data_IF_044307461018
#
_entry.id   IF_044307461018
#
_cell.length_a   1.000
_cell.length_b   1.000
_cell.length_c   1.000
_cell.angle_alpha   90.00
_cell.angle_beta   90.00
_cell.angle_gamma   90.00
#
_symmetry.space_group_name_H-M   'P 1'
#
loop_
_entity.id
_entity.type
_entity.pdbx_description
1 polymer ?
#
# COMPACT_ATOMS: atom_id res chain seq x y z
N UNK A 1 -39.02 0.77 -31.48
CA UNK A 1 -38.11 0.32 -30.37
C UNK A 1 -37.24 0.53 -29.95
N UNK A 2 -36.97 1.49 -29.18
CA UNK A 2 -35.74 2.17 -28.48
C UNK A 2 -36.44 1.85 -27.01
N UNK A 3 -35.58 1.42 -25.76
CA UNK A 3 -35.30 1.26 -24.29
C UNK A 3 -35.06 2.44 -23.93
N UNK A 4 -36.19 3.67 -23.97
CA UNK A 4 -35.36 4.45 -23.00
C UNK A 4 -34.52 4.33 -21.68
N UNK A 5 -33.11 4.68 -21.91
CA UNK A 5 -32.35 4.77 -20.38
C UNK A 5 -32.55 5.50 -19.59
N UNK A 6 -33.43 4.56 -18.15
CA UNK A 6 -33.67 5.43 -17.11
C UNK A 6 -33.06 6.49 -16.65
N UNK A 7 -33.48 7.83 -16.85
CA UNK A 7 -32.89 8.97 -16.80
C UNK A 7 -33.40 9.10 -14.57
N UNK A 8 -32.65 8.52 -14.12
CA UNK A 8 -32.36 8.38 -12.77
C UNK A 8 -32.20 9.80 -12.08
N UNK A 9 -32.92 10.36 -12.04
CA UNK A 9 -33.19 12.07 -11.42
C UNK A 9 -32.81 11.53 -9.52
N UNK A 10 -31.53 12.21 -9.49
CA UNK A 10 -31.00 11.86 -7.65
C UNK A 10 -32.03 11.70 -7.08
N UNK A 11 -32.46 10.76 -6.98
CA UNK A 11 -33.53 10.50 -5.47
C UNK A 11 -33.25 10.71 -3.96
N UNK A 12 -33.61 11.23 -2.98
CA UNK A 12 -33.04 11.72 -1.72
C UNK A 12 -31.74 10.28 -1.25
N UNK A 13 -31.02 10.79 -0.50
CA UNK A 13 -30.11 9.59 0.29
C UNK A 13 -30.67 8.71 0.52
N UNK A 14 -31.87 9.18 1.53
CA UNK A 14 -32.76 7.65 2.20
C UNK A 14 -33.13 6.68 1.43
N UNK A 15 -33.58 7.32 0.24
CA UNK A 15 -34.18 6.40 -0.63
C UNK A 15 -33.41 6.02 -1.61
N UNK A 16 -32.17 6.26 -1.52
CA UNK A 16 -31.09 5.69 -2.11
C UNK A 16 -30.41 4.60 -1.42
N UNK A 17 -30.30 4.94 0.20
CA UNK A 17 -29.78 3.62 1.04
C UNK A 17 -30.89 3.12 1.48
N UNK A 18 -32.29 2.87 1.23
CA UNK A 18 -33.08 2.27 1.17
C UNK A 18 -32.80 1.31 -0.01
N UNK A 19 -32.92 1.41 -1.10
CA UNK A 19 -32.71 0.90 -2.32
C UNK A 19 -31.40 0.07 -2.40
N UNK A 20 -30.12 0.29 -1.55
CA UNK A 20 -28.62 -0.49 -1.07
C UNK A 20 -29.43 -1.79 -0.11
N UNK A 21 -29.98 -1.02 0.60
CA UNK A 21 -30.64 -2.16 1.55
C UNK A 21 -31.28 -3.28 0.77
N UNK A 22 -32.38 -3.08 0.26
CA UNK A 22 -32.97 -4.14 -0.72
C UNK A 22 -32.30 -4.75 -1.40
N UNK A 23 -31.42 -4.18 -1.82
CA UNK A 23 -30.39 -4.76 -3.13
C UNK A 23 -29.71 -5.81 -2.61
N UNK A 24 -29.11 -5.97 -1.08
CA UNK A 24 -28.46 -6.25 -0.02
C UNK A 24 -29.42 -7.55 0.49
N UNK A 25 -30.44 -7.09 0.57
CA UNK A 25 -31.50 -8.32 1.23
C UNK A 25 -31.78 -9.42 0.18
N UNK A 26 -31.75 -8.90 -1.26
CA UNK A 26 -32.16 -10.14 -2.05
C UNK A 26 -30.86 -10.76 -2.07
N UNK A 27 -29.95 -10.36 -2.04
CA UNK A 27 -28.32 -10.78 -2.31
C UNK A 27 -28.03 -11.36 -0.93
N UNK A 28 -28.80 -11.76 0.25
CA UNK A 28 -28.92 -12.43 1.32
C UNK A 28 -27.72 -11.94 2.32
N UNK A 29 -26.81 -10.58 1.63
CA UNK A 29 -25.91 -10.21 2.50
C UNK A 29 -26.06 -9.18 3.53
N UNK A 30 -27.66 -8.89 3.52
CA UNK A 30 -27.92 -7.37 4.15
C UNK A 30 -28.06 -7.77 5.94
N UNK A 31 -27.87 -9.36 6.44
CA UNK A 31 -27.65 -9.39 8.20
C UNK A 31 -26.01 -9.79 8.13
N UNK A 32 -24.69 -10.09 6.98
CA UNK A 32 -23.60 -9.72 7.08
C UNK A 32 -23.51 -8.18 7.42
N UNK A 33 -23.78 -7.03 6.70
CA UNK A 33 -23.86 -5.91 6.69
C UNK A 33 -24.51 -5.44 8.40
N UNK A 34 -25.58 -5.78 8.44
CA UNK A 34 -26.32 -5.03 10.08
C UNK A 34 -25.04 -6.47 11.26
N UNK A 35 -24.67 -6.87 10.89
CA UNK A 35 -24.27 -7.99 12.27
C UNK A 35 -22.93 -6.82 13.02
N UNK A 36 -22.44 -5.78 11.88
CA UNK A 36 -21.40 -4.73 12.35
C UNK A 36 -22.48 -4.03 13.33
N UNK A 37 -21.60 -3.23 13.84
CA UNK A 37 -22.58 -2.13 15.12
C UNK A 37 -22.80 -0.91 13.36
N UNK A 38 -23.71 -0.24 14.34
CA UNK A 38 -24.55 0.88 13.20
C UNK A 38 -23.34 2.22 13.42
N UNK A 39 -22.72 2.87 12.67
CA UNK A 39 -21.81 3.58 11.95
C UNK A 39 -21.20 4.21 13.59
N UNK A 40 -22.26 4.67 14.72
CA UNK A 40 -21.85 5.43 15.60
C UNK A 40 -20.48 4.18 16.50
N UNK A 41 -20.20 3.31 16.12
CA UNK A 41 -19.16 3.03 16.77
C UNK A 41 -17.52 3.47 16.20
N UNK A 42 -17.60 4.14 15.24
CA UNK A 42 -16.46 4.40 14.52
C UNK A 42 -16.30 6.06 15.33
N UNK A 43 -15.21 6.59 15.11
CA UNK A 43 -14.59 7.89 15.89
C UNK A 43 -14.43 8.69 14.00
N UNK A 44 -15.35 9.44 13.80
CA UNK A 44 -14.92 10.54 12.67
C UNK A 44 -14.76 12.19 13.26
N UNK A 45 -14.52 12.44 11.91
CA UNK A 45 -13.98 14.50 12.48
C UNK A 45 -13.85 14.99 10.80
N UNK A 46 -13.99 15.94 10.73
CA UNK A 46 -14.15 16.82 9.09
C UNK A 46 -12.06 17.22 9.31
N UNK A 47 -11.95 17.50 8.45
CA UNK A 47 -10.44 17.44 8.02
C UNK A 47 -9.99 18.17 7.05
N UNK A 48 -8.99 18.66 6.67
CA UNK A 48 -8.12 19.18 5.91
C UNK A 48 -7.47 17.92 4.83
N UNK A 49 -7.83 17.50 4.12
CA UNK A 49 -6.46 16.65 2.85
C UNK A 49 -6.13 17.26 1.54
N UNK A 50 -5.06 17.17 1.74
CA UNK A 50 -4.83 17.36 0.44
C UNK A 50 -5.19 19.36 -0.08
N UNK A 51 -5.47 20.27 0.92
CA UNK A 51 -5.76 21.63 0.72
C UNK A 51 -7.87 21.17 0.14
N UNK A 52 -8.23 19.80 0.50
CA UNK A 52 -9.31 19.82 0.10
C UNK A 52 -10.74 19.29 0.78
N UNK A 53 -11.42 19.79 1.80
CA UNK A 53 -12.24 19.18 2.63
C UNK A 53 -12.65 17.54 2.55
N UNK A 54 -12.45 16.90 3.79
CA UNK A 54 -12.37 15.28 4.20
C UNK A 54 -13.31 15.03 4.99
N UNK A 55 -14.08 14.07 5.30
CA UNK A 55 -13.71 13.22 6.66
C UNK A 55 -12.92 11.74 6.70
N UNK A 56 -11.92 12.26 7.98
CA UNK A 56 -11.60 11.12 8.47
C UNK A 56 -12.12 10.09 9.35
N UNK A 57 -11.75 8.91 9.29
CA UNK A 57 -12.37 7.91 9.84
C UNK A 57 -11.70 6.91 10.19
N UNK A 58 -11.37 6.73 11.84
CA UNK A 58 -10.40 5.33 12.39
C UNK A 58 -10.84 4.43 11.99
N UNK A 59 -10.30 3.56 11.18
CA UNK A 59 -10.42 2.26 10.93
C UNK A 59 -10.01 1.31 11.74
N UNK A 60 -9.35 1.63 13.02
CA UNK A 60 -8.80 0.82 13.86
C UNK A 60 -6.92 0.98 14.30
N UNK A 61 -6.44 -0.03 14.80
CA UNK A 61 -5.51 0.20 15.38
C UNK A 61 -4.69 -1.13 14.33
N UNK A 62 -3.23 -0.74 13.93
CA UNK A 62 -2.61 -2.19 12.89
C UNK A 62 -0.71 -1.98 13.94
N UNK A 63 -0.47 -3.47 13.88
CA UNK A 63 0.85 -3.47 13.83
C UNK A 63 1.82 -3.34 13.05
N UNK A 64 2.54 -2.43 12.80
CA UNK A 64 3.67 -2.08 11.53
C UNK A 64 4.72 -3.40 12.26
N UNK A 65 5.92 -3.43 11.18
CA UNK A 65 7.21 -4.43 11.10
C UNK A 65 7.63 -3.85 12.17
N UNK A 66 8.05 -2.83 13.27
CA UNK A 66 8.68 -3.06 14.24
C UNK A 66 7.70 -3.21 15.73
N UNK A 67 6.14 -3.49 15.17
CA UNK A 67 5.77 -4.20 16.41
C UNK A 67 5.29 -3.39 16.91
N UNK A 68 4.94 -2.11 16.34
CA UNK A 68 4.46 -0.47 16.93
C UNK A 68 2.82 -0.75 16.65
N UNK A 69 2.00 -0.66 17.51
CA UNK A 69 0.63 0.10 16.99
C UNK A 69 1.05 1.03 16.57
N UNK A 70 -0.46 1.68 15.47
CA UNK A 70 -0.24 2.93 15.07
C UNK A 70 -1.59 3.18 14.53
N UNK A 71 -2.59 3.76 14.20
CA UNK A 71 -3.70 4.49 14.21
C UNK A 71 -4.08 4.34 13.16
N UNK A 72 -4.65 3.60 12.42
CA UNK A 72 -5.04 3.74 10.81
C UNK A 72 -6.47 4.39 10.55
N UNK A 73 -6.07 5.51 9.73
CA UNK A 73 -7.42 6.37 8.86
C UNK A 73 -7.61 6.07 7.91
N UNK A 74 -8.81 6.22 7.52
CA UNK A 74 -9.51 6.26 5.98
C UNK A 74 -9.83 8.37 6.05
N UNK A 75 -9.58 8.73 4.71
CA UNK A 75 -10.36 9.93 4.47
C UNK A 75 -11.00 9.76 3.68
N UNK A 76 -11.55 10.22 3.13
CA UNK A 76 -13.14 10.43 2.32
C UNK A 76 -12.89 12.04 1.87
N UNK A 77 -12.81 11.89 0.34
CA UNK A 77 -12.83 13.58 -0.51
C UNK A 77 -14.43 13.94 0.08
N UNK A 78 -14.80 15.10 0.08
CA UNK A 78 -15.80 15.22 -0.08
C UNK A 78 -16.23 16.13 -1.21
N UNK A 79 -15.17 16.99 -1.96
CA UNK A 79 -15.12 17.98 -3.30
C UNK A 79 -14.84 17.10 -4.36
N UNK A 80 -16.01 16.70 -5.11
CA UNK A 80 -15.74 16.19 -6.29
C UNK A 80 -15.02 15.98 -7.54
N UNK A 81 -14.27 15.25 -7.52
CA UNK A 81 -12.37 15.05 -8.08
C UNK A 81 -12.48 13.93 -8.73
N UNK A 82 -11.21 14.06 -9.85
CA UNK A 82 -10.66 12.81 -10.62
C UNK A 82 -10.56 11.81 -10.20
N UNK A 83 -10.71 11.01 -8.49
CA UNK A 83 -10.61 9.99 -7.93
C UNK A 83 -11.69 9.37 -7.48
N UNK A 84 -11.59 8.09 -8.23
CA UNK A 84 -12.64 6.77 -7.45
C UNK A 84 -11.82 6.36 -7.54
N UNK A 85 -12.10 5.48 -6.53
CA UNK A 85 -13.11 5.87 -5.05
C UNK A 85 -12.09 6.77 -4.34
N UNK A 86 -12.72 7.53 -3.73
CA UNK A 86 -12.39 9.33 -3.15
C UNK A 86 -11.84 8.70 -1.60
N UNK A 87 -11.17 7.58 -1.79
CA UNK A 87 -10.66 7.30 -0.61
C UNK A 87 -9.11 7.11 -0.31
N UNK A 88 -8.83 7.65 0.87
CA UNK A 88 -7.39 7.52 1.25
C UNK A 88 -6.82 7.13 2.29
N UNK A 89 -5.74 6.18 2.48
CA UNK A 89 -5.74 5.83 3.67
C UNK A 89 -4.05 6.53 4.41
N UNK A 90 -4.26 6.53 5.73
CA UNK A 90 -2.82 6.68 6.44
C UNK A 90 -2.74 5.98 7.45
N UNK A 91 -1.69 5.71 7.86
CA UNK A 91 -1.20 5.73 9.58
C UNK A 91 -0.78 7.04 10.35
N UNK A 92 -0.92 7.21 11.57
CA UNK A 92 -0.42 8.03 12.19
C UNK A 92 0.73 7.35 13.19
N UNK A 93 1.25 7.65 13.43
CA UNK A 93 2.49 7.55 14.45
C UNK A 93 2.65 8.17 15.31
N UNK A 94 2.06 8.33 16.55
CA UNK A 94 3.13 8.94 17.93
C UNK A 94 4.02 8.43 18.54
N UNK A 95 5.42 9.78 18.17
CA UNK A 95 6.86 9.69 18.54
C UNK A 95 6.47 10.42 19.99
N UNK A 96 6.87 9.29 21.28
CA UNK A 96 6.92 9.90 22.95
C UNK A 96 7.74 10.97 22.87
N UNK A 97 8.89 10.98 22.29
CA UNK A 97 10.20 11.89 22.41
C UNK A 97 10.16 12.94 21.80
N UNK A 98 9.22 14.00 23.17
CA UNK A 98 9.72 15.43 22.59
C UNK A 98 9.62 16.57 22.11
N UNK A 99 9.02 17.90 22.43
CA UNK A 99 8.50 18.90 22.28
C UNK A 99 8.09 19.46 21.24
N UNK A 100 7.23 18.45 20.62
CA UNK A 100 6.25 18.98 19.61
C UNK A 100 4.99 17.23 19.51
N UNK A 101 3.77 17.62 19.95
CA UNK A 101 2.77 16.47 19.40
C UNK A 101 2.61 16.20 18.13
N UNK A 102 3.67 16.71 17.52
CA UNK A 102 3.55 16.15 15.90
C UNK A 102 3.31 14.63 15.65
N UNK A 103 2.11 14.33 15.63
CA UNK A 103 1.79 13.22 14.84
C UNK A 103 2.20 12.70 13.37
N UNK A 104 3.56 11.92 12.98
CA UNK A 104 3.80 11.64 11.46
C UNK A 104 2.53 10.71 11.24
N UNK A 105 2.15 11.49 10.21
CA UNK A 105 1.45 10.87 9.23
C UNK A 105 1.37 10.04 8.04
N UNK A 106 1.51 8.72 7.66
CA UNK A 106 2.19 8.35 6.17
C UNK A 106 0.92 7.13 5.57
N UNK A 107 1.20 7.72 4.55
CA UNK A 107 0.31 7.47 3.22
C UNK A 107 0.28 5.92 3.26
N UNK A 108 -0.79 5.36 3.29
CA UNK A 108 -1.32 3.83 2.33
C UNK A 108 -1.91 3.45 1.30
N UNK A 109 -1.61 2.06 0.94
CA UNK A 109 -2.47 1.95 0.21
C UNK A 109 -3.69 0.76 0.41
N UNK A 110 -4.64 0.52 0.01
CA UNK A 110 -5.62 -0.69 0.72
C UNK A 110 -5.17 -2.16 0.72
N UNK A 111 -4.23 -2.57 -0.07
CA UNK A 111 -3.43 -3.32 -0.33
C UNK A 111 -2.13 -3.55 0.42
N UNK A 112 -1.77 -2.41 1.35
CA UNK A 112 -1.25 -2.37 2.61
C UNK A 112 -2.12 -3.17 4.03
N UNK A 113 -3.00 -2.13 3.42
CA UNK A 113 -4.10 -2.36 5.03
C UNK A 113 -4.67 -3.60 4.93
N UNK A 114 -5.17 -3.94 3.59
CA UNK A 114 -5.70 -5.81 3.91
C UNK A 114 -4.75 -6.89 4.49
N UNK A 115 -3.14 -6.53 4.02
CA UNK A 115 -2.49 -7.62 4.44
C UNK A 115 -2.25 -7.71 5.91
N UNK A 116 -2.70 -6.71 6.84
CA UNK A 116 -2.80 -6.72 8.41
C UNK A 116 -3.54 -5.65 8.94
N UNK A 117 -5.08 -6.28 8.44
CA UNK A 117 -6.19 -5.77 8.85
C UNK A 117 -6.34 -6.88 10.45
N UNK A 118 -6.17 -7.68 10.45
CA UNK A 118 -6.70 -8.67 11.68
C UNK A 118 -6.29 -7.67 13.04
N UNK A 119 -5.26 -6.83 13.18
CA UNK A 119 -6.32 -5.81 14.31
C UNK A 119 -6.90 -4.52 13.88
N UNK A 120 -7.68 -4.38 12.81
CA UNK A 120 -8.50 -3.38 12.50
C UNK A 120 -9.65 -3.54 13.11
N UNK A 121 -10.57 -2.88 13.38
CA UNK A 121 -11.99 -2.90 13.87
C UNK A 121 -13.16 -3.46 12.78
N UNK A 122 -13.72 -4.37 13.50
CA UNK A 122 -14.51 -5.01 12.42
C UNK A 122 -15.38 -3.61 12.07
N UNK A 123 -16.11 -3.94 10.00
CA UNK A 123 -15.65 -5.00 9.54
C UNK A 123 -14.17 -4.98 8.92
N UNK A 124 -13.41 -4.08 9.35
CA UNK A 124 -12.13 -3.98 8.71
C UNK A 124 -10.85 -4.80 8.35
N UNK A 125 -11.19 -5.84 10.03
CA UNK A 125 -10.80 -6.85 9.82
C UNK A 125 -10.92 -8.01 8.96
N UNK A 126 -11.58 -8.27 8.63
CA UNK A 126 -11.92 -9.18 8.08
C UNK A 126 -12.14 -9.39 6.64
N UNK A 127 -11.48 -8.09 6.22
CA UNK A 127 -10.75 -8.01 5.00
C UNK A 127 -9.29 -8.56 4.95
N UNK A 128 -8.82 -8.91 5.95
CA UNK A 128 -7.50 -10.09 5.82
C UNK A 128 -7.40 -10.84 4.73
N UNK A 129 -6.18 -9.87 3.83
CA UNK A 129 -5.71 -11.26 2.69
C UNK A 129 -4.43 -12.12 2.90
N UNK A 130 -4.94 -13.21 3.15
CA UNK A 130 -3.53 -14.33 2.65
C UNK A 130 -3.04 -13.91 1.58
N UNK A 131 -1.97 -14.70 1.71
CA UNK A 131 -0.80 -14.19 0.31
C UNK A 131 -0.88 -15.25 -0.29
N UNK A 132 -1.62 -16.07 -0.40
CA UNK A 132 -2.35 -17.25 -1.43
C UNK A 132 -3.49 -16.81 -2.29
N UNK A 133 -4.19 -16.14 -1.76
CA UNK A 133 -5.34 -15.55 -2.08
C UNK A 133 -5.68 -14.93 -3.79
N UNK A 134 -6.00 -14.60 -4.81
CA UNK A 134 -5.93 -14.22 -5.88
C UNK A 134 -7.40 -13.76 -5.72
N UNK A 135 -7.47 -12.22 -4.76
CA UNK A 135 -8.58 -11.57 -4.60
C UNK A 135 -8.56 -10.71 -5.66
N UNK A 136 -9.61 -10.45 -6.40
CA UNK A 136 -9.02 -9.09 -7.14
C UNK A 136 -10.13 -7.51 -6.79
N UNK A 137 -9.57 -6.43 -7.21
CA UNK A 137 -10.61 -5.67 -6.05
C UNK A 137 -10.34 -5.05 -4.86
N UNK A 138 -9.81 -5.40 -4.22
CA UNK A 138 -9.71 -5.56 -2.93
C UNK A 138 -9.41 -3.91 -2.06
N UNK A 139 -9.28 -3.09 -2.77
CA UNK A 139 -9.04 -1.63 -2.86
C UNK A 139 -10.61 -1.33 -2.60
N UNK A 140 -11.17 -1.63 -4.49
CA UNK A 140 -12.50 -1.21 -4.37
C UNK A 140 -13.66 -1.80 -2.70
N UNK A 141 -13.64 -3.09 -2.55
CA UNK A 141 -14.18 -3.42 -1.08
C UNK A 141 -13.52 -2.74 -0.19
N UNK A 142 -12.65 -2.80 0.47
CA UNK A 142 -12.31 -1.54 1.73
C UNK A 142 -12.62 -0.41 1.57
N UNK A 143 -12.70 0.11 0.18
CA UNK A 143 -13.18 1.93 -0.06
C UNK A 143 -15.07 1.49 -0.21
N UNK A 144 -15.18 0.54 -0.44
CA UNK A 144 -17.19 0.55 -0.38
C UNK A 144 -17.44 0.40 1.33
N UNK A 145 -17.09 -0.96 1.78
CA UNK A 145 -16.83 -0.60 3.17
C UNK A 145 -16.97 1.26 4.26
N UNK A 146 -15.66 1.32 3.91
CA UNK A 146 -15.53 2.74 4.10
C UNK A 146 -16.46 3.65 3.73
N UNK A 147 -16.60 4.05 2.59
CA UNK A 147 -17.78 4.83 2.43
C UNK A 147 -19.66 4.53 2.48
N UNK A 148 -19.85 3.34 2.94
CA UNK A 148 -20.75 2.64 3.51
C UNK A 148 -21.39 3.29 4.92
N UNK A 149 -20.54 3.48 5.77
CA UNK A 149 -20.60 3.88 7.22
C UNK A 149 -20.92 5.57 7.38
N UNK A 150 -20.47 6.56 6.64
CA UNK A 150 -21.04 8.12 6.41
C UNK A 150 -21.94 7.86 5.80
N UNK A 151 -22.56 7.41 4.50
CA UNK A 151 -23.56 7.34 4.16
C UNK A 151 -25.21 6.82 5.10
N UNK A 152 -25.39 6.11 5.84
CA UNK A 152 -25.91 5.57 6.80
C UNK A 152 -25.66 6.71 7.85
N UNK A 153 -24.71 7.31 8.52
CA UNK A 153 -24.90 8.29 9.11
C UNK A 153 -25.20 9.97 8.45
N UNK A 154 -25.64 9.53 7.11
CA UNK A 154 -25.67 11.05 6.58
C UNK A 154 -24.75 12.06 6.70
N UNK A 155 -23.53 11.64 6.81
CA UNK A 155 -22.14 12.64 7.07
C UNK A 155 -21.55 12.48 5.35
N UNK A 156 -22.13 11.48 4.59
CA UNK A 156 -21.33 12.28 2.73
C UNK A 156 -22.32 10.65 1.99
N UNK A 157 -22.68 11.35 1.23
CA UNK A 157 -23.26 11.26 -0.30
C UNK A 157 -22.28 10.36 -1.50
N UNK A 158 -20.69 10.88 -0.98
CA UNK A 158 -20.02 10.29 -1.36
C UNK A 158 -19.79 8.95 -2.54
N UNK A 159 -20.77 7.96 -1.53
CA UNK A 159 -21.03 6.49 -2.05
C UNK A 159 -21.54 6.22 -3.05
N UNK A 160 -22.52 7.41 -2.94
CA UNK A 160 -23.95 7.41 -4.11
C UNK A 160 -23.22 7.21 -5.46
N UNK A 161 -22.04 8.74 -5.09
CA UNK A 161 -21.58 8.99 -7.00
C UNK A 161 -20.67 7.73 -7.06
N UNK A 162 -20.00 7.60 -6.50
CA UNK A 162 -19.32 5.81 -7.24
C UNK A 162 -19.47 4.96 -7.86
N UNK A 163 -19.84 4.59 -9.46
CA UNK A 163 -20.02 3.79 -10.13
C UNK A 163 -19.83 2.31 -9.18
N UNK A 164 -18.90 1.96 -9.27
CA UNK A 164 -18.45 0.92 -8.56
C UNK A 164 -19.17 0.25 -6.93
N UNK A 165 -19.44 1.38 -6.32
CA UNK A 165 -19.84 1.28 -5.12
C UNK A 165 -20.32 0.18 -5.22
N UNK A 166 -21.93 0.07 -4.95
CA UNK A 166 -22.58 -1.15 -4.93
C UNK A 166 -21.88 -2.88 -5.42
N UNK A 167 -21.54 -2.77 -6.66
CA UNK A 167 -20.54 -4.03 -6.59
C UNK A 167 -19.21 -4.43 -5.39
N UNK A 168 -18.23 -3.32 -5.49
CA UNK A 168 -17.62 -3.65 -4.52
C UNK A 168 -18.07 -3.85 -3.25
N UNK A 169 -19.12 -3.14 -2.29
CA UNK A 169 -19.49 -3.53 -1.53
C UNK A 169 -20.09 -4.76 -1.21
N UNK A 170 -21.08 -4.99 -2.75
CA UNK A 170 -21.79 -6.71 -2.55
C UNK A 170 -19.82 -7.84 -2.31
N UNK A 171 -19.58 -7.28 -3.36
CA UNK A 171 -18.00 -8.27 -2.98
C UNK A 171 -17.10 -8.49 -1.53
N UNK A 172 -17.05 -6.90 -1.10
CA UNK A 172 -16.70 -7.13 0.28
C UNK A 172 -17.67 -7.98 1.58
N UNK A 173 -18.86 -7.70 1.53
CA UNK A 173 -19.67 -8.32 2.17
C UNK A 173 -19.56 -10.23 1.85
N UNK A 174 -19.74 -10.05 0.77
CA UNK A 174 -19.19 -11.71 0.53
C UNK A 174 -17.87 -12.76 0.46
N UNK A 175 -17.11 -11.69 0.64
CA UNK A 175 -15.36 -11.74 1.08
C UNK A 175 -15.88 -12.07 2.91
N UNK A 176 -16.32 -11.15 3.25
CA UNK A 176 -16.78 -11.40 4.89
C UNK A 176 -17.58 -12.57 5.51
N UNK A 177 -18.47 -12.69 4.98
CA UNK A 177 -19.07 -14.02 5.29
C UNK A 177 -18.78 -15.11 4.62
N UNK A 178 -17.59 -15.22 3.71
CA UNK A 178 -16.83 -16.82 3.40
C UNK A 178 -15.64 -16.55 4.24
N UNK A 179 -15.57 -16.00 5.16
CA UNK A 179 -14.29 -15.84 6.22
C UNK A 179 -14.45 -16.61 7.67
N UNK A 180 -13.73 -17.62 8.26
CA UNK A 180 -13.92 -18.62 9.24
C UNK A 180 -13.85 -17.68 10.45
N UNK A 181 -12.82 -16.68 10.52
CA UNK A 181 -12.83 -15.98 11.43
C UNK A 181 -13.95 -14.57 11.66
N UNK A 182 -14.99 -14.60 10.44
CA UNK A 182 -15.85 -13.76 10.86
C UNK A 182 -17.45 -14.54 11.82
N UNK A 183 -17.47 -15.91 11.19
CA UNK A 183 -17.93 -16.62 11.76
C UNK A 183 -17.99 -16.77 13.26
N UNK A 184 -16.44 -17.57 13.62
CA UNK A 184 -16.25 -17.47 15.03
C UNK A 184 -16.28 -15.93 16.04
N UNK A 185 -15.65 -14.69 15.35
CA UNK A 185 -16.38 -13.48 15.38
C UNK A 185 -18.26 -13.11 16.06
N UNK A 186 -18.77 -13.64 15.14
CA UNK A 186 -20.21 -13.69 15.60
C UNK A 186 -20.87 -14.58 16.38
N UNK A 187 -20.43 -15.86 16.47
CA UNK A 187 -20.98 -16.57 17.48
C UNK A 187 -20.33 -15.75 19.17
N UNK A 188 -18.80 -15.68 19.18
CA UNK A 188 -18.80 -14.79 20.51
C UNK A 188 -19.31 -13.68 20.55
N UNK A 189 -20.03 -12.57 19.79
CA UNK A 189 -20.47 -11.86 20.08
C UNK A 189 -22.21 -11.65 19.51
N UNK A 190 -22.87 -13.23 19.34
CA UNK A 190 -23.90 -13.21 19.29
C UNK A 190 -24.93 -13.14 20.64
N UNK A 191 -24.29 -13.41 22.05
CA UNK A 191 -24.45 -13.22 23.18
C UNK A 191 -24.59 -11.51 23.61
N UNK A 192 -23.59 -11.16 23.13
CA UNK A 192 -23.37 -9.44 23.70
C UNK A 192 -24.29 -8.61 22.91
N UNK A 193 -25.16 -8.35 21.91
CA UNK A 193 -26.13 -7.90 21.06
C UNK A 193 -27.27 -8.21 21.55
N UNK A 194 -27.64 -9.23 22.94
CA UNK A 194 -28.36 -8.83 23.85
C UNK A 194 -28.56 -8.28 25.12
N UNK A 195 -27.92 -7.67 25.61
CA UNK A 195 -27.99 -6.43 26.37
C UNK A 195 -26.74 -5.39 25.92
N UNK A 196 -27.69 -4.32 25.91
CA UNK A 196 -26.90 -2.91 25.68
C UNK A 196 -25.97 -2.82 27.01
N UNK A 197 -24.50 -2.61 26.61
CA UNK A 197 -24.06 -1.34 27.72
C UNK A 197 -22.33 -1.98 28.24
N UNK A 198 -21.55 -2.83 27.53
CA UNK A 198 -20.59 -3.24 28.08
C UNK A 198 -19.02 -2.90 27.23
N UNK A 199 -18.20 -2.28 27.56
CA UNK A 199 -17.43 -2.19 26.60
C UNK A 199 -15.93 -3.12 26.35
N UNK A 200 -15.36 -3.22 24.57
CA UNK A 200 -14.47 -4.38 24.42
C UNK A 200 -13.57 -3.93 24.98
N UNK A 201 -12.54 -5.30 25.75
CA UNK A 201 -11.56 -4.93 26.73
C UNK A 201 -10.06 -5.36 25.70
N UNK A 202 -9.28 -4.25 25.26
CA UNK A 202 -7.92 -4.69 24.48
C UNK A 202 -7.18 -5.60 25.36
N UNK A 203 -6.48 -6.68 24.49
CA UNK A 203 -5.74 -7.71 24.70
C UNK A 203 -4.45 -7.72 23.91
N UNK A 204 -3.53 -6.89 24.64
CA UNK A 204 -2.30 -6.36 23.92
C UNK A 204 -1.18 -8.06 24.37
N UNK A 205 -0.95 -8.54 23.21
CA UNK A 205 0.22 -10.06 23.15
C UNK A 205 1.10 -9.84 22.48
N UNK A 206 2.47 -9.99 22.70
CA UNK A 206 3.46 -9.18 22.52
C UNK A 206 3.91 -10.91 21.97
N UNK A 207 4.42 -10.14 19.84
CA UNK A 207 4.96 -11.16 19.14
C UNK A 207 5.98 -11.16 19.07
N UNK A 208 7.14 -11.65 18.75
CA UNK A 208 8.77 -12.16 18.77
C UNK A 208 8.89 -10.82 17.82
N UNK A 209 10.21 -10.45 18.46
CA UNK A 209 11.52 -9.23 17.06
C UNK A 209 11.41 -9.73 15.87
N UNK A 210 10.92 -9.02 15.05
CA UNK A 210 10.50 -9.20 13.42
C UNK A 210 12.20 -8.59 13.38
N UNK A 211 12.94 -9.65 12.05
CA UNK A 211 14.27 -9.20 11.93
C UNK A 211 14.36 -7.46 11.18
N UNK A 212 15.81 -6.79 11.58
CA UNK A 212 16.31 -6.04 10.99
C UNK A 212 16.24 -5.56 9.75
N UNK A 213 16.67 -6.15 8.94
CA UNK A 213 15.98 -6.28 7.37
C UNK A 213 15.11 -7.29 6.31
N UNK A 214 15.25 -6.73 5.12
CA UNK A 214 14.18 -7.38 4.74
C UNK A 214 14.91 -8.02 3.46
N UNK A 215 15.09 -9.34 2.82
CA UNK A 215 15.59 -9.86 1.83
C UNK A 215 14.56 -9.82 0.55
N UNK A 216 15.08 -9.50 -0.46
CA UNK A 216 14.11 -9.31 -1.59
C UNK A 216 14.66 -10.63 -2.44
N UNK A 217 14.27 -10.91 -3.97
CA UNK A 217 14.52 -11.53 -4.52
C UNK A 217 14.37 -11.30 -6.30
N UNK A 218 14.50 -10.89 -7.22
CA UNK A 218 13.70 -10.79 -8.41
C UNK A 218 13.59 -12.69 -8.62
N UNK A 219 12.17 -13.00 -8.70
CA UNK A 219 11.68 -14.23 -9.03
C UNK A 219 11.38 -14.64 -10.73
N UNK A 220 11.66 -13.64 -11.62
CA UNK A 220 11.25 -13.59 -12.95
C UNK A 220 9.26 -13.74 -12.88
N UNK A 221 8.70 -13.95 -14.20
CA UNK A 221 7.81 -14.60 -13.63
C UNK A 221 7.41 -15.97 -13.67
N UNK A 222 6.70 -16.29 -12.66
CA UNK A 222 5.15 -15.49 -12.36
C UNK A 222 5.21 -14.80 -11.16
N UNK A 223 5.40 -12.97 -11.34
CA UNK A 223 5.46 -12.27 -10.16
C UNK A 223 3.46 -11.62 -10.25
N UNK A 224 2.88 -12.22 -9.41
CA UNK A 224 1.68 -11.74 -9.84
C UNK A 224 0.88 -10.43 -8.99
N UNK A 225 1.37 -9.17 -9.25
CA UNK A 225 1.50 -8.28 -8.37
C UNK A 225 0.31 -7.55 -8.03
N UNK A 226 0.01 -7.08 -6.40
CA UNK A 226 -1.08 -6.11 -6.09
C UNK A 226 -2.02 -5.44 -7.35
N UNK A 227 -3.05 -5.62 -7.44
CA UNK A 227 -3.54 -5.02 -8.67
C UNK A 227 -3.46 -3.41 -8.38
N UNK A 228 -3.10 -2.28 -9.02
CA UNK A 228 -3.15 -0.75 -9.01
C UNK A 228 -2.12 -0.42 -7.83
N UNK A 229 -0.79 -1.65 -7.45
CA UNK A 229 0.38 -1.50 -6.75
C UNK A 229 1.20 -1.09 -7.70
N UNK A 230 2.34 -0.40 -7.46
CA UNK A 230 3.90 0.40 -7.97
C UNK A 230 4.28 -0.77 -9.37
N UNK A 231 3.75 -2.46 -8.51
CA UNK A 231 4.96 -2.72 -9.25
C UNK A 231 3.71 -3.47 -10.45
N UNK A 232 2.62 -3.28 -9.89
CA UNK A 232 1.37 -3.83 -10.97
C UNK A 232 1.30 -2.55 -12.20
N UNK A 233 1.30 -1.27 -11.68
CA UNK A 233 1.45 -0.08 -12.71
C UNK A 233 3.26 -0.64 -13.43
N UNK A 234 4.48 -1.01 -12.94
CA UNK A 234 5.62 -1.17 -13.54
C UNK A 234 5.35 -1.92 -14.51
N UNK A 235 4.32 -3.26 -14.37
CA UNK A 235 4.25 -4.81 -15.02
C UNK A 235 3.08 -4.16 -16.73
N UNK A 236 2.49 -3.46 -16.25
CA UNK A 236 1.86 -2.82 -17.58
C UNK A 236 2.56 -2.14 -18.35
N UNK A 237 3.61 -0.56 -17.77
CA UNK A 237 4.30 -0.35 -18.52
C UNK A 237 5.26 -1.40 -19.30
N UNK A 238 5.83 -2.35 -18.81
CA UNK A 238 6.88 -3.52 -19.43
C UNK A 238 5.42 -4.00 -20.60
N UNK A 239 4.55 -4.44 -20.13
CA UNK A 239 2.98 -4.90 -21.40
C UNK A 239 4.02 -6.40 -21.82
N UNK A 240 4.43 -6.25 -23.11
CA UNK A 240 4.66 -7.62 -23.56
C UNK A 240 6.25 -7.75 -23.48
N UNK A 241 7.03 -6.96 -22.97
CA UNK A 241 8.12 -7.12 -22.55
C UNK A 241 8.79 -7.58 -21.27
N UNK A 242 7.26 -7.88 -20.96
CA UNK A 242 7.44 -8.17 -18.85
C UNK A 242 8.21 -9.90 -18.63
N UNK A 243 8.75 -10.48 -19.94
CA UNK A 243 9.35 -11.60 -19.62
C UNK A 243 10.94 -11.48 -19.78
N UNK A 244 10.99 -10.09 -19.55
CA UNK A 244 12.58 -9.45 -19.74
C UNK A 244 12.95 -9.83 -18.13
N UNK A 245 12.11 -9.83 -17.14
CA UNK A 245 12.17 -9.90 -15.80
C UNK A 245 12.69 -11.20 -15.42
N UNK A 246 12.36 -12.13 -16.09
CA UNK A 246 13.10 -13.73 -15.94
C UNK A 246 14.71 -13.27 -16.02
N UNK A 247 15.29 -12.57 -16.95
CA UNK A 247 16.74 -12.39 -17.41
C UNK A 247 17.57 -11.65 -16.09
N UNK A 248 16.68 -11.43 -14.74
CA UNK A 248 17.36 -10.80 -13.80
C UNK A 248 17.69 -11.50 -13.05
N UNK A 249 19.00 -12.23 -12.26
CA UNK A 249 19.17 -12.87 -11.50
C UNK A 249 18.40 -13.40 -10.29
N UNK A 250 18.11 -14.17 -10.06
CA UNK A 250 17.40 -14.40 -8.35
C UNK A 250 18.24 -14.34 -7.14
N UNK A 251 19.49 -12.72 -7.42
CA UNK A 251 20.38 -12.51 -6.22
C UNK A 251 19.48 -11.70 -5.28
N UNK A 252 19.92 -12.43 -3.70
CA UNK A 252 19.06 -11.35 -2.54
C UNK A 252 19.75 -10.38 -2.25
N UNK A 253 18.54 -9.56 -2.30
CA UNK A 253 18.68 -7.95 -2.41
C UNK A 253 18.71 -7.32 -0.67
N UNK A 254 19.01 -6.27 -0.10
CA UNK A 254 18.56 -6.26 1.19
C UNK A 254 18.02 -4.92 1.36
N UNK A 255 16.84 -4.86 1.91
CA UNK A 255 16.41 -3.77 2.19
C UNK A 255 15.78 -3.68 3.66
N UNK A 256 16.33 -2.53 4.43
CA UNK A 256 16.63 -2.45 5.61
C UNK A 256 16.22 -1.37 5.98
N UNK A 257 15.16 -1.10 7.48
CA UNK A 257 14.61 -0.09 8.20
C UNK A 257 16.09 1.15 8.82
N UNK A 258 15.56 2.22 8.22
CA UNK A 258 17.22 3.28 9.01
C UNK A 258 16.08 4.43 9.76
N UNK A 259 17.06 5.11 10.68
CA UNK A 259 16.21 5.75 11.55
C UNK A 259 17.56 7.18 11.80
N UNK A 260 18.62 6.76 11.16
CA UNK A 260 19.53 7.37 10.93
C UNK A 260 19.12 8.78 10.12
N UNK A 261 18.59 9.08 9.24
CA UNK A 261 17.94 10.03 8.70
C UNK A 261 16.35 10.51 8.37
N UNK A 262 15.69 11.09 9.17
CA UNK A 262 14.36 10.90 9.32
C UNK A 262 13.81 11.40 8.50
N UNK A 263 14.33 12.30 8.01
CA UNK A 263 13.98 13.20 6.66
C UNK A 263 13.92 12.50 5.44
N UNK A 264 14.15 11.34 5.47
CA UNK A 264 14.46 10.44 4.69
C UNK A 264 13.22 9.25 4.40
N UNK A 265 12.89 8.88 3.14
CA UNK A 265 12.31 7.33 3.30
C UNK A 265 12.46 6.61 4.78
N UNK A 266 11.90 5.95 5.64
CA UNK A 266 12.36 4.83 6.76
C UNK A 266 12.57 3.23 5.91
N UNK A 267 13.28 3.25 4.93
CA UNK A 267 14.04 2.23 4.47
C UNK A 267 15.04 2.45 3.19
N UNK A 268 15.86 1.72 3.58
CA UNK A 268 17.62 1.64 2.95
C UNK A 268 17.44 0.71 2.13
N UNK A 269 18.34 0.85 0.82
CA UNK A 269 18.46 -0.58 0.01
C UNK A 269 20.13 -0.88 0.29
N UNK A 270 20.66 -1.55 0.91
CA UNK A 270 21.82 -1.90 0.33
C UNK A 270 22.61 -1.99 -1.05
N UNK A 271 23.61 -1.23 -1.42
CA UNK A 271 24.35 -1.29 -2.78
C UNK A 271 25.39 -1.75 -2.80
N UNK A 272 25.66 -1.78 -1.62
CA UNK A 272 27.96 -2.03 -1.81
C UNK A 272 28.24 -1.67 -0.68
N UNK A 273 29.98 -1.85 -0.87
CA UNK A 273 30.84 -1.10 0.24
C UNK A 273 31.49 -0.56 -0.26
N UNK A 274 32.44 0.58 0.72
CA UNK A 274 33.46 1.51 0.41
C UNK A 274 34.09 1.44 1.90
N UNK A 275 35.64 1.13 1.53
CA UNK A 275 36.41 1.03 2.85
C UNK A 275 35.82 0.63 4.06
N UNK A 276 35.72 -0.43 4.03
CA UNK A 276 35.24 -1.31 5.14
C UNK A 276 33.07 -0.56 5.55
N UNK A 277 33.05 0.03 4.79
CA UNK A 277 31.70 0.34 5.66
C UNK A 277 30.38 0.42 4.87
N UNK A 278 29.55 -0.04 4.94
CA UNK A 278 27.67 -0.36 3.99
C UNK A 278 27.35 1.08 2.95
N UNK A 279 27.52 0.82 1.48
CA UNK A 279 26.72 1.82 1.35
C UNK A 279 25.34 1.34 0.53
N UNK A 280 24.52 2.39 1.03
CA UNK A 280 23.27 2.61 0.94
C UNK A 280 22.44 3.31 -0.13
N UNK A 281 21.23 2.88 -0.42
CA UNK A 281 20.37 3.82 -1.57
C UNK A 281 19.20 4.47 -0.76
N UNK A 282 19.00 5.46 -0.25
CA UNK A 282 17.81 6.41 0.67
C UNK A 282 16.85 6.79 -0.65
N UNK A 283 15.53 6.67 -0.35
CA UNK A 283 15.08 7.45 -0.72
C UNK A 283 14.60 9.19 -0.12
N UNK A 284 14.12 10.05 -1.31
CA UNK A 284 14.08 11.02 -0.57
C UNK A 284 12.79 12.06 -1.49
N UNK A 285 11.82 12.26 -0.67
CA UNK A 285 10.67 12.44 -1.42
C UNK A 285 10.92 14.35 -1.27
N UNK A 286 10.71 14.76 -2.63
CA UNK A 286 10.78 15.91 -3.15
C UNK A 286 9.16 16.61 -2.61
N UNK A 287 9.38 18.21 -2.66
CA UNK A 287 8.04 19.00 -2.46
C UNK A 287 7.12 18.62 -3.32
N UNK A 288 7.88 18.19 -5.18
CA UNK A 288 6.58 18.22 -6.01
C UNK A 288 5.93 16.19 -5.71
N UNK A 289 6.58 15.77 -4.53
CA UNK A 289 5.85 14.12 -4.72
C UNK A 289 6.62 13.26 -5.71
N UNK A 290 8.03 14.17 -6.30
CA UNK A 290 9.22 12.89 -7.13
C UNK A 290 9.81 12.09 -5.86
N UNK A 291 10.32 10.89 -6.21
CA UNK A 291 11.13 10.30 -5.34
C UNK A 291 12.29 10.67 -6.25
N UNK A 292 13.07 10.97 -5.33
CA UNK A 292 14.66 10.56 -5.69
C UNK A 292 15.53 9.50 -4.66
N UNK A 293 16.45 9.42 -5.53
CA UNK A 293 18.04 8.38 -4.66
C UNK A 293 18.77 9.26 -4.33
N UNK A 294 19.46 8.72 -3.32
CA UNK A 294 20.67 9.35 -2.80
C UNK A 294 21.40 7.84 -2.39
N UNK A 295 22.88 7.87 -2.73
CA UNK A 295 24.11 7.19 -2.58
C UNK A 295 24.93 7.80 -1.43
N UNK A 296 24.25 6.65 -0.22
CA UNK A 296 25.29 7.16 0.55
C UNK A 296 25.88 5.89 1.72
N UNK A 297 27.07 6.35 2.42
CA UNK A 297 27.59 5.44 3.47
C UNK A 297 26.86 6.21 4.79
N UNK A 298 26.58 5.36 5.88
CA UNK A 298 26.75 5.74 7.51
C UNK A 298 28.04 5.08 8.37
N UNK A 299 28.94 6.04 8.37
CA UNK A 299 30.22 5.48 9.09
C UNK A 299 30.06 6.68 10.25
N UNK A 300 30.63 6.86 11.16
CA UNK A 300 30.58 7.42 12.13
C UNK A 300 31.42 8.80 12.04
N UNK A 301 32.14 9.26 10.92
CA UNK A 301 32.85 10.14 11.05
C UNK A 301 33.01 11.10 9.68
N UNK A 302 31.96 10.83 8.64
CA UNK A 302 31.01 11.49 7.61
C UNK A 302 30.76 11.27 6.81
N UNK A 303 29.58 11.38 6.46
CA UNK A 303 28.19 11.02 5.46
C UNK A 303 29.05 11.12 3.53
N UNK A 304 29.41 10.49 2.88
CA UNK A 304 30.26 10.06 1.93
C UNK A 304 29.16 10.11 1.24
N UNK A 305 28.92 10.98 -0.42
CA UNK A 305 27.62 10.78 -1.15
C UNK A 305 27.99 10.16 -2.48
N UNK A 306 27.32 9.64 -3.03
CA UNK A 306 27.60 9.63 -4.90
C UNK A 306 26.43 10.12 -5.90
N UNK A 307 26.96 9.71 -6.74
CA UNK A 307 26.06 9.65 -7.98
C UNK A 307 26.30 8.18 -8.53
N UNK A 308 25.04 8.07 -9.26
CA UNK A 308 24.90 7.18 -10.50
C UNK A 308 25.85 7.08 -11.78
N UNK A 309 26.51 8.29 -11.89
CA UNK A 309 28.02 8.50 -13.02
C UNK A 309 29.08 8.02 -12.69
N UNK A 310 28.79 8.16 -11.16
CA UNK A 310 30.63 8.12 -10.36
C UNK A 310 30.57 7.32 -9.19
N UNK A 311 30.35 5.94 -9.68
CA UNK A 311 30.66 4.91 -8.55
C UNK A 311 31.90 4.23 -8.21
N UNK A 312 32.81 5.18 -8.62
CA UNK A 312 34.18 4.83 -8.66
C UNK A 312 34.55 4.43 -7.10
N UNK A 313 35.49 3.43 -7.14
CA UNK A 313 36.26 3.25 -5.70
C UNK A 313 35.01 2.27 -4.93
N UNK A 314 33.85 2.01 -5.35
CA UNK A 314 32.75 1.44 -4.72
C UNK A 314 32.51 -0.21 -5.01
N UNK A 315 32.61 -1.21 -4.12
CA UNK A 315 32.55 -2.48 -4.17
C UNK A 315 31.20 -3.08 -4.55
N UNK A 316 30.10 -2.69 -5.57
CA UNK A 316 28.76 -3.10 -5.70
C UNK A 316 28.75 -4.25 -5.26
N UNK A 317 27.54 -4.54 -4.67
CA UNK A 317 26.44 -6.10 -4.30
C UNK A 317 26.22 -6.46 -5.57
N UNK A 318 26.10 -7.91 -6.05
CA UNK A 318 24.80 -8.24 -7.06
C UNK A 318 23.80 -7.72 -6.37
N UNK A 319 22.73 -7.68 -7.87
CA UNK A 319 22.37 -7.34 -9.20
C UNK A 319 23.29 -6.38 -9.73
N UNK A 320 23.83 -5.22 -8.64
CA UNK A 320 24.73 -4.00 -8.94
C UNK A 320 25.82 -4.07 -9.81
N UNK A 321 26.62 -4.94 -9.20
CA UNK A 321 27.71 -5.15 -9.81
C UNK A 321 27.39 -5.70 -11.21
N UNK A 322 27.18 -6.36 -11.65
CA UNK A 322 26.89 -7.40 -13.14
C UNK A 322 26.86 -5.39 -14.01
N UNK A 323 25.84 -4.59 -13.54
CA UNK A 323 25.23 -3.64 -14.60
C UNK A 323 26.74 -2.50 -14.70
N UNK A 324 28.11 -2.48 -13.36
CA UNK A 324 28.72 -1.53 -13.53
C UNK A 324 30.03 -2.51 -14.56
N UNK A 325 29.69 -3.73 -14.66
CA UNK A 325 30.30 -4.75 -15.70
C UNK A 325 30.14 -4.58 -17.21
N UNK A 326 28.97 -4.52 -17.25
CA UNK A 326 28.33 -4.39 -18.55
C UNK A 326 28.27 -2.96 -19.27
N UNK A 327 28.33 -2.03 -18.68
CA UNK A 327 28.49 -0.90 -18.98
C UNK A 327 29.84 0.15 -18.59
N UNK A 328 30.35 0.39 -19.80
CA UNK A 328 31.17 1.43 -19.54
C UNK A 328 31.18 2.65 -19.79
N UNK A 329 29.94 3.22 -20.43
CA UNK A 329 29.22 4.47 -20.71
C UNK A 329 28.56 5.18 -19.35
N UNK A 330 28.80 5.95 -18.41
CA UNK A 330 28.45 6.48 -17.37
C UNK A 330 26.49 6.86 -17.49
N UNK A 331 26.76 7.69 -18.48
CA UNK A 331 25.45 8.23 -18.63
C UNK A 331 24.24 7.03 -18.74
N UNK A 332 24.54 5.76 -19.50
CA UNK A 332 23.17 4.65 -20.29
C UNK A 332 23.79 3.85 -18.90
N UNK A 333 24.49 3.95 -17.77
CA UNK A 333 24.86 2.84 -16.71
C UNK A 333 23.91 3.49 -15.38
N UNK A 334 24.34 4.64 -15.42
CA UNK A 334 23.24 5.23 -14.33
C UNK A 334 21.49 5.19 -14.65
N UNK A 335 20.93 5.41 -15.79
CA UNK A 335 19.38 5.45 -15.16
C UNK A 335 19.08 3.57 -15.45
N UNK A 336 19.68 2.91 -15.98
CA UNK A 336 19.92 1.28 -15.80
C UNK A 336 19.51 1.07 -14.49
N UNK A 337 20.76 1.28 -13.68
CA UNK A 337 21.00 1.08 -11.98
C UNK A 337 19.92 1.67 -11.46
N UNK A 338 19.29 2.82 -11.44
CA UNK A 338 18.28 3.27 -11.22
C UNK A 338 16.75 3.03 -11.05
N UNK A 339 17.01 2.23 -12.27
CA UNK A 339 15.68 1.24 -12.56
C UNK A 339 15.53 0.23 -11.81
N UNK A 340 16.70 -0.60 -12.19
CA UNK A 340 16.92 -1.58 -11.33
C UNK A 340 16.66 -1.54 -9.69
N UNK A 341 17.77 -0.24 -9.32
CA UNK A 341 16.98 -0.28 -7.80
C UNK A 341 15.23 0.17 -7.78
N UNK A 342 15.30 1.02 -8.61
CA UNK A 342 13.18 1.43 -8.44
C UNK A 342 12.57 -0.01 -8.39
N UNK A 343 12.83 -1.10 -9.11
CA UNK A 343 12.07 -2.48 -9.43
C UNK A 343 12.40 -3.00 -7.64
N UNK A 344 13.42 -3.17 -7.26
CA UNK A 344 13.59 -3.98 -6.14
C UNK A 344 12.82 -3.40 -5.02
N UNK A 345 13.03 -1.92 -4.99
CA UNK A 345 11.80 -1.63 -4.05
C UNK A 345 10.57 -1.34 -4.51
N UNK A 346 9.50 -1.63 -5.54
CA UNK A 346 8.28 -2.17 -5.86
C UNK A 346 8.38 -3.61 -5.68
N UNK A 347 9.39 -4.36 -5.95
CA UNK A 347 9.15 -5.61 -5.33
C UNK A 347 8.83 -6.10 -3.76
N UNK A 348 9.83 -5.12 -3.12
CA UNK A 348 9.64 -4.99 -1.75
C UNK A 348 8.11 -4.55 -1.36
N UNK A 349 7.79 -3.56 -1.66
CA UNK A 349 6.53 -3.12 -1.82
C UNK A 349 5.01 -4.26 -2.20
N UNK A 350 5.36 -4.55 -3.22
CA UNK A 350 4.73 -5.71 -3.34
C UNK A 350 4.83 -6.98 -2.39
N UNK A 351 5.22 -7.57 -1.56
CA UNK A 351 6.09 -8.42 -1.04
C UNK A 351 5.14 -7.70 0.26
N UNK A 352 5.46 -6.71 0.89
CA UNK A 352 4.96 -5.60 1.51
C UNK A 352 5.75 -5.89 3.10
N UNK A 353 6.88 -5.49 2.49
CA UNK A 353 8.09 -5.48 3.38
C UNK A 353 8.51 -3.61 3.68
N UNK A 354 8.23 -3.13 2.56
CA UNK A 354 8.03 -1.59 2.69
C UNK A 354 6.68 -1.18 2.24
N UNK A 355 7.26 0.34 2.62
CA UNK A 355 5.61 1.37 2.16
C UNK A 355 5.76 1.54 0.65
N UNK A 356 5.02 2.12 -0.17
CA UNK A 356 5.30 2.71 -1.51
C UNK A 356 6.10 3.76 -1.58
N UNK A 357 7.29 3.33 -1.93
CA UNK A 357 8.74 4.12 -2.07
C UNK A 357 7.88 5.33 -3.30
N UNK A 358 7.04 5.71 -3.99
CA UNK A 358 6.22 6.74 -4.57
C UNK A 358 7.18 7.19 -5.81
N UNK A 359 7.86 6.24 -6.84
CA UNK A 359 8.44 6.52 -7.81
C UNK A 359 8.09 7.23 -9.24
N UNK A 360 8.30 8.48 -10.05
CA UNK A 360 7.87 8.93 -10.64
C UNK A 360 8.89 9.08 -11.50
N UNK A 361 8.73 7.98 -12.98
CA UNK A 361 9.25 8.21 -13.94
C UNK A 361 8.29 8.31 -15.35
N UNK A 362 9.04 8.92 -16.25
CA UNK A 362 8.25 8.45 -17.44
C UNK A 362 8.26 7.09 -18.12
N UNK A 363 7.22 6.83 -18.55
CA UNK A 363 7.06 5.06 -18.87
C UNK A 363 8.39 4.45 -20.13
N UNK A 364 8.19 5.52 -20.86
CA UNK A 364 8.97 4.96 -22.11
C UNK A 364 10.49 5.15 -21.51
N UNK A 365 10.83 5.98 -20.89
CA UNK A 365 12.39 6.00 -20.87
C UNK A 365 12.59 5.09 -20.13
N UNK A 366 11.54 4.66 -18.54
CA UNK A 366 12.12 3.42 -17.69
C UNK A 366 11.95 2.13 -18.79
N UNK A 367 11.10 1.67 -19.79
CA UNK A 367 10.98 0.94 -20.14
C UNK A 367 12.31 0.16 -20.97
N UNK A 368 12.65 1.09 -22.42
CA UNK A 368 13.52 1.09 -22.58
C UNK A 368 14.38 0.98 -21.86
N UNK A 369 15.05 1.76 -20.97
CA UNK A 369 16.39 1.13 -19.94
C UNK A 369 16.41 0.01 -19.57
N UNK A 370 15.27 0.04 -18.81
CA UNK A 370 15.35 -1.33 -17.66
C UNK A 370 15.11 -3.00 -18.90
N UNK A 371 14.33 -2.74 -20.00
CA UNK A 371 14.25 -3.81 -20.62
C UNK A 371 15.76 -3.76 -21.08
N UNK A 372 16.68 -3.08 -21.76
CA UNK A 372 17.77 -3.12 -21.90
C UNK A 372 18.77 -3.44 -21.21
N UNK A 373 18.93 -3.36 -19.49
CA UNK A 373 19.44 -3.72 -18.25
C UNK A 373 19.33 -5.22 -18.38
N UNK A 374 18.00 -5.89 -18.48
CA UNK A 374 17.60 -7.34 -18.23
C UNK A 374 18.01 -7.94 -19.13
N UNK A 375 18.12 -7.36 -20.53
CA UNK A 375 18.64 -8.55 -21.86
C UNK A 375 20.43 -8.66 -21.55
N UNK A 376 21.13 -7.72 -21.02
CA UNK A 376 22.43 -7.82 -20.75
C UNK A 376 22.51 -8.79 -19.41
N UNK A 377 21.95 -8.97 -18.40
CA UNK A 377 21.82 -10.31 -17.47
C UNK A 377 21.69 -11.39 -18.79
N UNK A 378 20.63 -11.62 -19.77
CA UNK A 378 20.58 -12.75 -20.30
C UNK A 378 21.66 -12.83 -21.31
N UNK A 379 22.36 -12.01 -21.66
CA UNK A 379 23.68 -12.28 -22.79
C UNK A 379 24.59 -13.18 -21.55
N UNK A 380 24.81 -12.36 -20.39
CA UNK A 380 26.22 -12.04 -19.68
C UNK A 380 25.68 -14.08 -19.05
N UNK A 381 24.38 -14.86 -18.58
CA UNK A 381 24.06 -15.87 -18.47
C UNK A 381 24.53 -17.17 -19.76
N UNK A 382 24.78 -16.58 -20.82
CA UNK A 382 24.89 -17.42 -22.07
C UNK A 382 25.72 -17.35 -22.78
N UNK A 383 27.25 -16.52 -22.35
CA UNK A 383 28.15 -16.25 -23.07
C UNK A 383 29.49 -16.62 -21.75
#
# INVERSE_FOLDING_TARGET
MSAQLDDTSRLPPDRQLSRLREKLRKDHLLEVLDSFAAGEALAYSECGFNKKRAIRICIGKRRQHNGELVTSWAYIALEKGDMEPPVHFRDEEHHPSGRSNMSTLYQRSASSLVRKAQDLIPPFCFMQRNSYEEVSNMRGMLCALVLYYPLVRGLSDAALDWKLFYKSLKQALERIEGQSTYHTWLEEHSEYYSKPGEQIPSSTTAGPSCPKGAIVCSRGVPISPPVGGSLDKFMKVLGKDVSVLEYIPATPVIIERQDVHSALFPYRLLLGRYDGSDVHVYLSVASNGITNTKIMTDSDHQSKHWSYGRLDGLELLEPFAAMKRFYSNSSSRSNKLRFLIAYYFWLAESEGLIDDPAFSFTPETMRVAFCAACRKFREAAHG
#
